data_IF_581959446348
#
_entry.id   IF_581959446348
#
_cell.length_a   1.000
_cell.length_b   1.000
_cell.length_c   1.000
_cell.angle_alpha   90.00
_cell.angle_beta   90.00
_cell.angle_gamma   90.00
#
_symmetry.space_group_name_H-M   'P 1'
#
loop_
_entity.id
_entity.type
_entity.pdbx_description
1 polymer ?
#
# COMPACT_ATOMS: atom_id res chain seq x y z
N UNK A 1 4.35 9.53 1.94
CA UNK A 1 5.64 10.46 2.27
C UNK A 1 6.12 10.03 3.97
N UNK A 2 7.61 10.33 4.28
CA UNK A 2 8.18 9.73 5.56
C UNK A 2 8.76 11.03 6.11
N UNK A 3 8.39 12.24 6.39
CA UNK A 3 8.76 13.38 6.80
C UNK A 3 9.77 13.00 8.42
N UNK A 4 9.73 11.33 9.01
CA UNK A 4 9.97 11.85 10.43
C UNK A 4 11.40 10.59 10.03
N UNK A 5 11.98 10.01 8.87
CA UNK A 5 12.57 9.67 8.36
C UNK A 5 12.67 7.86 8.67
N UNK A 6 11.39 7.27 9.09
CA UNK A 6 11.10 5.89 9.68
C UNK A 6 12.01 5.34 9.13
N UNK A 7 12.77 4.21 9.61
CA UNK A 7 13.16 3.15 8.41
C UNK A 7 13.22 2.02 8.65
N UNK A 8 12.90 0.52 7.62
CA UNK A 8 12.63 -0.48 7.72
C UNK A 8 13.58 -1.34 7.84
N UNK A 9 13.86 -2.63 8.36
CA UNK A 9 14.77 -3.63 8.13
C UNK A 9 15.15 -3.99 6.66
N UNK A 10 16.07 -3.29 5.83
CA UNK A 10 16.13 -4.08 4.71
C UNK A 10 16.30 -5.67 4.35
N UNK A 11 15.34 -5.89 3.50
CA UNK A 11 15.27 -7.66 2.88
C UNK A 11 16.29 -7.89 2.95
N UNK A 12 17.06 -7.64 2.11
CA UNK A 12 17.80 -7.66 1.15
C UNK A 12 17.74 -7.77 -0.16
N UNK A 13 18.88 -7.89 -1.46
CA UNK A 13 18.95 -7.82 -2.59
C UNK A 13 18.18 -9.56 -3.90
N UNK A 14 17.21 -8.98 -3.88
CA UNK A 14 16.67 -10.36 -4.73
C UNK A 14 17.22 -10.56 -6.40
N UNK A 15 17.82 -9.56 -6.43
CA UNK A 15 17.89 -9.23 -7.85
C UNK A 15 17.16 -8.74 -8.81
N UNK A 16 17.62 -9.62 -10.49
CA UNK A 16 16.65 -8.22 -11.35
C UNK A 16 15.85 -9.57 -11.79
N UNK A 17 14.73 -9.39 -11.77
CA UNK A 17 13.05 -10.63 -12.22
C UNK A 17 13.83 -10.66 -13.56
N UNK A 18 13.40 -12.14 -13.69
CA UNK A 18 13.26 -12.71 -14.91
C UNK A 18 12.26 -12.79 -15.86
N UNK A 19 10.97 -11.85 -15.41
CA UNK A 19 9.69 -11.94 -16.08
C UNK A 19 9.84 -11.39 -17.90
N UNK A 20 9.16 -12.28 -18.64
CA UNK A 20 8.66 -12.03 -19.81
C UNK A 20 6.76 -11.51 -20.20
N UNK A 21 7.25 -10.41 -20.55
CA UNK A 21 6.13 -9.73 -21.03
C UNK A 21 5.47 -8.78 -19.65
N UNK A 22 5.69 -9.15 -18.45
CA UNK A 22 5.16 -8.60 -17.28
C UNK A 22 5.60 -8.99 -16.12
N UNK A 23 5.40 -8.56 -15.13
CA UNK A 23 5.65 -8.92 -13.93
C UNK A 23 4.16 -8.70 -13.15
N UNK A 24 3.39 -10.16 -12.75
CA UNK A 24 2.53 -10.40 -11.97
C UNK A 24 2.75 -10.50 -11.01
N UNK A 25 1.84 -10.62 -9.98
CA UNK A 25 2.28 -10.77 -8.34
C UNK A 25 2.40 -11.95 -8.04
N UNK A 26 2.15 -13.25 -8.95
CA UNK A 26 2.39 -14.42 -8.53
C UNK A 26 3.10 -15.53 -9.25
N UNK A 27 3.76 -14.58 -10.37
CA UNK A 27 4.96 -15.08 -11.85
C UNK A 27 6.16 -13.91 -11.29
N UNK A 28 6.10 -12.84 -11.03
CA UNK A 28 7.61 -12.30 -10.97
C UNK A 28 7.95 -12.93 -9.72
N UNK A 29 9.32 -12.82 -9.60
CA UNK A 29 10.24 -12.90 -8.40
C UNK A 29 10.59 -11.99 -7.27
N UNK A 30 9.94 -10.69 -7.92
CA UNK A 30 10.33 -9.60 -7.08
C UNK A 30 8.64 -9.04 -6.21
N UNK A 31 8.11 -9.40 -6.89
CA UNK A 31 6.23 -9.55 -6.40
C UNK A 31 6.45 -10.73 -5.15
N UNK A 32 6.53 -12.04 -5.72
CA UNK A 32 6.66 -13.03 -4.56
C UNK A 32 7.41 -13.05 -3.40
N UNK A 33 8.71 -12.10 -3.68
CA UNK A 33 9.41 -11.90 -2.74
C UNK A 33 9.17 -10.36 -1.84
N UNK A 34 7.27 -10.28 -1.73
CA UNK A 34 6.83 -8.69 -1.21
C UNK A 34 8.12 -7.73 -1.71
N UNK A 35 8.40 -7.22 -2.84
CA UNK A 35 9.25 -6.57 -3.36
C UNK A 35 8.83 -6.00 -4.84
N UNK A 36 8.76 -4.11 -4.51
CA UNK A 36 8.14 -3.74 -5.55
C UNK A 36 9.30 -3.59 -6.61
N UNK A 37 9.36 -3.65 -8.21
CA UNK A 37 9.94 -3.85 -9.05
C UNK A 37 10.75 -1.76 -9.21
N UNK A 38 11.92 -1.73 -9.42
CA UNK A 38 12.30 -0.38 -9.59
C UNK A 38 13.23 -0.68 -10.55
N UNK A 39 13.66 0.67 -11.10
CA UNK A 39 14.17 0.42 -12.47
C UNK A 39 15.52 -0.62 -12.82
N UNK A 40 16.19 -0.85 -11.19
CA UNK A 40 17.41 -1.66 -11.18
C UNK A 40 16.98 -3.22 -10.97
N UNK A 41 15.82 -2.87 -10.61
CA UNK A 41 15.72 -4.58 -10.05
C UNK A 41 14.73 -5.15 -10.88
N UNK A 42 14.08 -5.07 -12.17
CA UNK A 42 12.70 -5.24 -13.17
C UNK A 42 13.96 -5.08 -14.65
N UNK A 43 13.84 -6.45 -15.35
CA UNK A 43 13.99 -6.90 -16.67
C UNK A 43 13.70 -5.64 -17.70
N UNK A 44 12.27 -5.27 -17.26
CA UNK A 44 11.26 -4.20 -17.87
C UNK A 44 11.51 -2.48 -17.21
N UNK A 45 12.63 -2.22 -16.90
CA UNK A 45 13.11 -0.76 -16.40
C UNK A 45 12.37 -0.59 -15.45
N UNK A 46 11.53 -1.19 -14.33
CA UNK A 46 10.07 -0.98 -13.86
C UNK A 46 8.92 -0.14 -14.95
N UNK A 47 8.69 -0.42 -15.91
CA UNK A 47 7.24 -0.58 -16.60
C UNK A 47 6.72 -1.76 -16.93
N UNK A 48 6.33 -2.18 -15.29
CA UNK A 48 5.73 -3.68 -15.08
C UNK A 48 4.56 -3.50 -14.23
N UNK A 49 3.70 -4.33 -14.17
CA UNK A 49 2.13 -4.28 -13.25
C UNK A 49 3.07 -4.48 -11.81
N UNK A 50 4.43 -4.64 -11.46
CA UNK A 50 4.70 -5.39 -9.86
C UNK A 50 5.74 -3.24 -9.52
N UNK A 51 5.59 -3.01 -10.78
CA UNK A 51 6.26 -1.31 -10.41
C UNK A 51 4.95 -0.45 -9.64
N UNK A 52 5.47 0.80 -8.62
CA UNK A 52 4.65 1.49 -7.95
C UNK A 52 4.30 2.47 -8.72
N UNK A 53 2.50 2.43 -8.93
CA UNK A 53 2.40 3.19 -10.46
C UNK A 53 1.12 3.69 -9.46
N UNK A 54 0.60 4.97 -10.03
CA UNK A 54 -0.43 5.85 -9.41
C UNK A 54 -1.21 5.67 -11.28
N UNK A 55 -2.47 4.59 -10.86
CA UNK A 55 -4.06 4.68 -12.16
C UNK A 55 -4.46 5.56 -11.84
N UNK A 56 -4.50 6.43 -12.94
CA UNK A 56 -5.90 8.43 -13.21
C UNK A 56 -7.50 7.22 -13.43
N UNK A 57 -7.17 5.98 -13.30
CA UNK A 57 -8.59 5.83 -13.50
C UNK A 57 -9.43 5.30 -12.30
N UNK A 58 -9.15 5.87 -11.11
CA UNK A 58 -9.37 5.76 -9.94
C UNK A 58 -10.70 6.84 -9.86
N UNK A 59 -11.61 6.86 -10.18
CA UNK A 59 -12.70 8.13 -9.86
C UNK A 59 -13.61 8.04 -8.66
N UNK A 60 -13.92 9.43 -8.02
CA UNK A 60 -14.91 9.31 -7.10
C UNK A 60 -16.17 9.03 -7.16
N UNK A 61 -16.93 8.50 -6.75
CA UNK A 61 -18.47 8.90 -6.32
C UNK A 61 -18.82 8.68 -5.04
N UNK A 62 -19.97 9.58 -5.34
CA UNK A 62 -20.87 9.70 -3.69
C UNK A 62 -21.82 8.43 -3.99
N UNK A 63 -21.68 7.73 -2.65
CA UNK A 63 -22.62 6.72 -2.19
C UNK A 63 -23.94 6.61 -1.89
N UNK A 64 -24.51 8.23 -1.54
CA UNK A 64 -25.63 7.99 -0.92
C UNK A 64 -25.69 7.75 0.58
N UNK A 65 -24.83 6.75 1.23
CA UNK A 65 -25.14 6.75 2.51
C UNK A 65 -23.40 6.44 3.52
N UNK A 66 -22.13 5.86 3.31
CA UNK A 66 -21.16 5.98 3.73
C UNK A 66 -20.38 7.24 3.29
N UNK A 67 -20.71 8.09 2.64
CA UNK A 67 -19.53 9.30 2.02
C UNK A 67 -18.76 9.22 0.69
N UNK A 68 -17.94 9.38 0.60
CA UNK A 68 -17.20 9.02 -0.74
C UNK A 68 -16.71 7.83 -0.95
N UNK A 69 -17.14 6.96 -2.17
CA UNK A 69 -16.71 5.68 -2.51
C UNK A 69 -15.53 5.93 -3.81
N UNK A 70 -14.79 4.91 -4.39
CA UNK A 70 -14.16 4.80 -5.49
C UNK A 70 -14.63 3.73 -6.27
N UNK A 71 -14.30 3.92 -7.72
CA UNK A 71 -14.64 3.07 -9.08
C UNK A 71 -13.47 3.11 -10.24
N UNK A 72 -13.38 2.14 -10.67
CA UNK A 72 -12.39 2.46 -11.99
C UNK A 72 -13.48 2.44 -13.09
N UNK A 73 -12.56 3.13 -13.67
CA UNK A 73 -13.22 3.76 -15.25
C UNK A 73 -12.59 2.92 -16.31
N UNK A 74 -11.61 1.87 -15.78
CA UNK A 74 -10.90 0.57 -16.96
C UNK A 74 -11.64 -0.68 -16.22
N UNK A 75 -11.74 -2.10 -17.52
CA UNK A 75 -11.47 -2.90 -16.93
C UNK A 75 -10.04 -3.06 -15.92
N UNK A 76 -10.37 -4.00 -15.26
CA UNK A 76 -9.07 -4.59 -14.10
C UNK A 76 -9.48 -6.03 -14.05
N UNK A 77 -7.57 -6.39 -14.59
CA UNK A 77 -7.59 -8.29 -14.19
C UNK A 77 -7.30 -8.57 -12.48
N UNK A 78 -7.47 -10.19 -12.73
CA UNK A 78 -6.89 -10.40 -11.51
C UNK A 78 -5.79 -9.79 -11.19
N UNK A 79 -5.33 -9.87 -10.35
CA UNK A 79 -3.83 -9.11 -9.82
C UNK A 79 -3.05 -8.10 -10.04
N UNK A 80 -4.06 -7.21 -10.80
CA UNK A 80 -3.63 -5.70 -11.36
C UNK A 80 -3.76 -4.60 -9.75
N UNK A 81 -2.78 -4.06 -9.61
CA UNK A 81 -2.55 -3.00 -9.17
C UNK A 81 -3.45 -1.78 -8.98
N UNK A 82 -4.21 -1.52 -8.37
CA UNK A 82 -5.41 -0.80 -8.57
C UNK A 82 -4.42 0.53 -7.89
N UNK A 83 -3.78 0.38 -6.94
CA UNK A 83 -3.12 2.10 -6.73
C UNK A 83 -2.60 1.79 -5.34
N UNK A 84 -1.31 2.88 -4.95
CA UNK A 84 -1.01 2.67 -3.40
C UNK A 84 -1.65 3.27 -2.61
N UNK A 85 -1.94 2.83 -1.24
CA UNK A 85 -2.52 3.31 -0.19
C UNK A 85 -1.43 4.36 0.31
N UNK A 86 -1.20 5.49 -0.09
CA UNK A 86 -0.17 6.62 0.23
C UNK A 86 -0.63 7.50 1.58
N UNK A 87 0.58 7.87 1.79
CA UNK A 87 0.07 8.80 3.70
C UNK A 87 1.14 9.23 3.57
N UNK A 88 1.39 9.63 5.06
CA UNK A 88 2.34 9.94 6.07
C UNK A 88 2.75 8.35 6.79
N UNK A 89 3.35 8.10 6.71
CA UNK A 89 4.34 7.46 7.48
C UNK A 89 4.49 7.86 8.97
N UNK A 90 3.69 6.93 10.16
CA UNK A 90 3.69 7.70 11.52
C UNK A 90 4.01 6.60 12.20
N UNK A 91 5.18 7.08 13.19
CA UNK A 91 4.75 5.62 14.48
C UNK A 91 4.70 6.11 15.50
N UNK A 92 3.54 5.81 16.54
CA UNK A 92 3.06 6.15 17.68
C UNK A 92 3.79 5.54 18.92
N UNK A 93 3.55 6.29 19.89
CA UNK A 93 3.49 5.46 21.44
C UNK A 93 2.55 5.00 21.87
N UNK A 94 2.32 4.17 22.85
CA UNK A 94 1.22 3.34 23.54
C UNK A 94 0.13 4.97 23.67
N UNK A 95 -0.77 4.84 23.73
CA UNK A 95 -1.64 6.20 24.34
C UNK A 95 -1.89 5.94 26.09
N UNK A 96 -2.18 4.56 26.36
CA UNK A 96 -2.23 4.30 27.88
C UNK A 96 -1.44 2.91 28.16
N UNK A 97 -0.93 2.63 29.50
CA UNK A 97 -0.31 2.30 30.18
C UNK A 97 -0.71 0.73 29.74
N UNK A 98 -0.24 -0.54 29.34
CA UNK A 98 -0.56 -1.61 29.19
C UNK A 98 -1.55 -1.77 27.75
N UNK A 99 -1.63 -0.81 26.41
CA UNK A 99 -2.18 -1.12 25.52
C UNK A 99 -1.33 -2.04 24.69
N UNK A 100 -2.20 -2.67 23.96
CA UNK A 100 -1.22 -3.72 22.89
C UNK A 100 -0.56 -2.81 21.81
N UNK A 101 0.93 -3.09 21.87
CA UNK A 101 1.87 -2.16 20.88
C UNK A 101 1.31 -2.13 19.74
N UNK A 102 -0.09 -3.20 18.99
CA UNK A 102 -0.53 -2.63 17.53
C UNK A 102 -1.76 -1.43 17.79
N UNK A 103 -2.06 -1.02 18.72
CA UNK A 103 -3.37 -0.70 19.29
C UNK A 103 -3.13 1.28 19.62
N UNK A 104 -2.04 1.75 19.03
CA UNK A 104 -1.16 2.83 19.85
C UNK A 104 -2.17 4.10 19.37
N UNK A 105 -3.04 4.67 18.82
CA UNK A 105 -3.87 5.04 18.69
C UNK A 105 -5.57 5.73 18.36
N UNK A 106 -6.03 6.70 18.46
CA UNK A 106 -7.36 6.91 17.95
C UNK A 106 -7.41 7.05 16.04
N UNK A 107 -8.12 6.14 15.84
CA UNK A 107 -8.26 5.68 13.89
C UNK A 107 -8.92 6.75 13.42
N UNK A 108 -8.37 7.65 12.85
CA UNK A 108 -8.93 8.73 11.54
C UNK A 108 -9.86 8.64 10.99
N UNK A 109 -10.39 7.43 10.69
CA UNK A 109 -10.81 6.59 9.12
C UNK A 109 -9.86 6.24 7.81
N UNK A 110 -9.04 6.52 8.17
CA UNK A 110 -7.95 6.26 6.93
C UNK A 110 -6.55 6.11 7.41
N UNK A 111 -6.48 5.42 8.55
CA UNK A 111 -5.37 5.07 9.13
C UNK A 111 -5.15 3.41 8.68
N UNK A 112 -3.81 3.08 8.21
CA UNK A 112 -4.02 1.91 7.48
C UNK A 112 -2.23 0.93 8.74
N UNK A 113 -2.08 0.57 8.90
CA UNK A 113 -0.81 -0.49 9.95
C UNK A 113 -0.39 -1.36 8.95
N UNK A 114 0.97 -1.26 9.10
CA UNK A 114 2.17 -2.04 8.50
C UNK A 114 2.17 -3.41 9.46
N UNK A 115 2.28 -4.29 8.57
CA UNK A 115 2.58 -5.52 9.27
C UNK A 115 4.50 -5.61 9.70
N UNK A 116 4.86 -4.86 8.90
CA UNK A 116 6.23 -4.81 9.04
C UNK A 116 6.71 -3.48 9.85
N UNK A 117 7.31 -3.96 11.46
CA UNK A 117 7.82 -2.93 12.33
C UNK A 117 8.94 -1.86 11.69
N UNK A 118 9.10 -0.74 12.11
CA UNK A 118 10.76 -0.28 11.98
C UNK A 118 12.00 -0.79 12.42
N UNK A 119 12.65 -0.47 12.07
CA UNK A 119 14.12 -0.82 12.54
C UNK A 119 14.18 -0.16 13.97
N UNK A 120 13.70 0.75 14.58
CA UNK A 120 12.96 0.88 15.75
C UNK A 120 12.43 -0.11 16.68
N UNK A 121 11.49 -0.84 16.02
CA UNK A 121 11.00 -2.05 16.40
C UNK A 121 8.81 -1.38 16.82
N UNK A 122 8.82 -0.03 16.40
CA UNK A 122 7.50 0.38 16.43
C UNK A 122 6.63 -0.07 15.50
N UNK A 123 5.35 0.36 16.03
CA UNK A 123 4.35 0.04 15.04
C UNK A 123 3.93 1.12 13.54
N UNK A 124 4.06 1.06 12.66
CA UNK A 124 3.97 1.99 11.88
C UNK A 124 2.67 2.08 10.84
N UNK A 125 2.18 3.16 10.65
CA UNK A 125 0.63 3.41 10.06
C UNK A 125 1.35 4.52 9.14
N UNK A 126 0.08 4.44 7.96
CA UNK A 126 0.17 5.32 7.15
C UNK A 126 -0.84 6.30 7.30
N UNK A 127 -1.10 7.47 7.55
CA UNK A 127 -1.57 8.45 7.57
C UNK A 127 -2.40 9.10 6.21
N UNK A 128 -3.79 8.60 5.65
CA UNK A 128 -4.04 9.13 4.55
C UNK A 128 -5.31 10.70 4.62
N UNK A 129 -5.60 10.52 5.80
CA UNK A 129 -6.76 11.56 5.94
C UNK A 129 -6.47 13.35 5.19
N UNK A 130 -4.85 13.69 5.76
CA UNK A 130 -4.71 14.31 5.05
C UNK A 130 -4.36 14.84 3.76
N UNK A 131 -3.99 13.55 3.03
CA UNK A 131 -2.99 13.10 1.45
C UNK A 131 -4.47 13.21 0.81
N UNK A 132 -3.50 13.59 -0.90
CA UNK A 132 -4.65 14.07 -1.73
C UNK A 132 -5.11 12.63 -2.69
N UNK A 133 -4.45 11.77 -2.42
CA UNK A 133 -4.89 9.94 -2.67
C UNK A 133 -6.55 9.55 -3.12
N UNK A 134 -6.91 9.27 -4.30
CA UNK A 134 -8.38 8.64 -4.04
C UNK A 134 -8.55 7.35 -3.73
N UNK A 135 -7.19 6.24 -3.62
CA UNK A 135 -7.00 5.16 -2.56
C UNK A 135 -7.59 5.20 -1.14
N UNK A 136 -7.28 6.75 -0.88
CA UNK A 136 -8.34 6.86 0.89
C UNK A 136 -9.49 6.61 0.56
N UNK A 137 -10.10 6.21 -0.36
CA UNK A 137 -11.65 6.65 -0.15
C UNK A 137 -12.03 5.42 -0.61
N UNK A 138 -11.33 4.24 -0.56
CA UNK A 138 -11.76 2.80 -0.91
C UNK A 138 -12.25 2.41 0.56
N UNK A 139 -13.69 1.90 -0.07
CA UNK A 139 -14.74 1.60 1.12
C UNK A 139 -14.55 0.39 1.69
N UNK A 140 -14.63 -0.10 3.04
CA UNK A 140 -14.74 -1.42 3.54
C UNK A 140 -16.04 -2.29 3.14
N UNK A 141 -16.01 -3.40 2.11
CA UNK A 141 -16.43 -4.40 2.07
C UNK A 141 -16.44 -5.63 2.50
N UNK A 142 -17.61 -6.57 3.37
CA UNK A 142 -17.58 -8.05 4.10
C UNK A 142 -16.86 -9.16 2.73
N UNK A 143 -17.12 -8.63 1.59
CA UNK A 143 -16.92 -9.71 0.24
C UNK A 143 -16.60 -8.02 -1.09
N UNK A 144 -14.97 -8.27 -0.95
CA UNK A 144 -14.24 -7.30 -1.41
C UNK A 144 -14.18 -7.71 -2.66
N UNK A 145 -13.78 -7.03 -3.25
CA UNK A 145 -12.69 -7.34 -4.75
C UNK A 145 -11.67 -7.23 -5.06
N UNK A 146 -11.10 -6.23 -4.19
CA UNK A 146 -9.55 -5.94 -4.30
C UNK A 146 -9.14 -6.31 -2.50
N UNK A 147 -7.46 -6.06 -2.63
CA UNK A 147 -6.89 -6.74 -1.25
C UNK A 147 -5.50 -5.93 -1.04
N UNK A 148 -5.22 -5.32 0.31
CA UNK A 148 -4.15 -5.13 0.00
C UNK A 148 -2.95 -6.25 0.49
N UNK A 149 -1.74 -5.16 0.24
CA UNK A 149 -0.57 -5.99 -0.05
C UNK A 149 0.49 -4.90 0.31
N UNK A 150 0.89 -5.28 1.03
CA UNK A 150 2.24 -5.23 1.74
C UNK A 150 3.75 -5.78 0.77
#
# INVERSE_FOLDING_TARGET
MNPSGITFKDVGDFGVCSCIGDCFLYTCSNAYSAVFCTPDTCILGAVCSNAPRSLETLKLYDTGRVGLGVFTTTDLDVGDVVGEYAGVLSEYDALVDGQPAGALKYNSGYTMLYNTKSANKKYVYVEAKACRFTTRFLSHSCKPNAAFVE
#
